data_IF_829660791849
#
_entry.id   IF_829660791849
#
_cell.length_a   1.000
_cell.length_b   1.000
_cell.length_c   1.000
_cell.angle_alpha   90.00
_cell.angle_beta   90.00
_cell.angle_gamma   90.00
#
_symmetry.space_group_name_H-M   'P 1'
#
loop_
_entity.id
_entity.type
_entity.pdbx_description
1 polymer ?
2 non-polymer ?
3 non-polymer ?
4 water ?
#
# COMPACT_ATOMS: atom_id res chain seq x y z
N UNK A 2 19.94 7.59 12.14
CA UNK A 2 18.95 6.73 11.44
C UNK A 2 17.78 6.35 12.37
N UNK A 3 16.70 5.88 11.78
CA UNK A 3 15.53 5.49 12.55
C UNK A 3 15.32 4.02 12.36
N UNK A 4 14.75 3.37 13.36
CA UNK A 4 14.34 1.97 13.24
C UNK A 4 12.82 1.92 13.11
N UNK A 5 12.36 1.17 12.13
CA UNK A 5 10.94 0.90 12.01
C UNK A 5 10.70 -0.59 12.10
N UNK A 6 9.84 -0.98 13.02
CA UNK A 6 9.61 -2.39 13.31
C UNK A 6 8.13 -2.70 13.18
N UNK A 7 7.80 -3.64 12.30
CA UNK A 7 6.46 -4.20 12.27
C UNK A 7 6.53 -5.45 13.14
N UNK A 8 5.80 -5.44 14.26
CA UNK A 8 6.02 -6.45 15.30
C UNK A 8 4.83 -7.38 15.51
N UNK A 9 5.12 -8.51 16.15
CA UNK A 9 4.18 -9.62 16.30
C UNK A 9 3.42 -9.85 14.98
N UNK A 10 4.16 -9.79 13.89
CA UNK A 10 3.58 -9.74 12.56
C UNK A 10 2.92 -11.05 12.20
N UNK A 11 1.79 -10.95 11.51
CA UNK A 11 0.99 -12.10 11.11
C UNK A 11 1.54 -12.73 9.81
N UNK A 12 2.83 -13.08 9.87
CA UNK A 12 3.58 -13.68 8.77
C UNK A 12 4.35 -14.89 9.33
N UNK A 13 3.85 -16.09 9.05
CA UNK A 13 4.42 -17.32 9.61
C UNK A 13 4.23 -18.45 8.62
N UNK A 14 5.07 -19.47 8.75
CA UNK A 14 4.80 -20.75 8.12
C UNK A 14 3.57 -21.39 8.78
N UNK A 15 2.93 -22.33 8.10
CA UNK A 15 1.76 -22.97 8.68
C UNK A 15 2.17 -23.66 9.98
N UNK A 16 1.51 -23.31 11.11
CA UNK A 16 1.83 -23.94 12.40
C UNK A 16 1.61 -25.46 12.37
N UNK A 17 2.55 -26.21 12.93
CA UNK A 17 2.45 -27.67 13.04
C UNK A 17 1.12 -28.14 13.64
N UNK A 18 0.63 -27.37 14.61
CA UNK A 18 -0.62 -27.61 15.30
C UNK A 18 -1.82 -27.86 14.37
N UNK A 19 -1.87 -27.15 13.24
CA UNK A 19 -3.06 -27.17 12.38
C UNK A 19 -2.88 -27.79 10.99
N UNK A 20 -1.71 -28.40 10.76
CA UNK A 20 -1.41 -29.02 9.46
C UNK A 20 -2.34 -30.19 9.08
N UNK A 21 -2.84 -30.89 10.09
CA UNK A 21 -3.82 -31.97 9.88
C UNK A 21 -5.19 -31.47 9.39
N UNK A 22 -5.44 -30.16 9.50
CA UNK A 22 -6.71 -29.59 9.07
C UNK A 22 -6.60 -28.83 7.74
N UNK A 23 -5.38 -28.66 7.25
CA UNK A 23 -5.13 -27.97 5.99
C UNK A 23 -5.25 -28.95 4.84
N UNK A 24 -6.22 -28.71 3.95
CA UNK A 24 -6.26 -29.46 2.71
C UNK A 24 -5.50 -28.66 1.64
N UNK A 25 -4.41 -29.22 1.13
CA UNK A 25 -3.61 -28.56 0.11
C UNK A 25 -4.41 -28.40 -1.19
N UNK A 26 -4.31 -27.23 -1.82
CA UNK A 26 -4.97 -27.01 -3.10
C UNK A 26 -4.11 -26.16 -4.04
N UNK A 27 -4.36 -26.32 -5.34
CA UNK A 27 -3.56 -25.68 -6.38
C UNK A 27 -3.84 -24.18 -6.52
N UNK A 28 -4.92 -23.69 -5.93
CA UNK A 28 -5.19 -22.25 -5.93
C UNK A 28 -4.29 -21.48 -4.96
N UNK A 29 -3.80 -22.17 -3.93
CA UNK A 29 -2.86 -21.58 -2.96
C UNK A 29 -1.77 -22.55 -2.60
N UNK A 30 -0.61 -22.41 -3.23
CA UNK A 30 0.47 -23.37 -3.08
C UNK A 30 1.63 -22.85 -2.22
N UNK A 31 1.31 -22.14 -1.15
CA UNK A 31 2.38 -21.62 -0.26
C UNK A 31 2.21 -22.17 1.15
N UNK A 32 3.34 -22.38 1.82
CA UNK A 32 3.34 -22.83 3.22
C UNK A 32 3.27 -21.66 4.21
N UNK A 33 2.64 -20.56 3.79
CA UNK A 33 2.45 -19.41 4.66
C UNK A 33 0.98 -19.30 5.07
N UNK A 34 0.76 -19.12 6.37
CA UNK A 34 -0.60 -18.98 6.91
C UNK A 34 -1.31 -17.76 6.34
N UNK A 35 -2.53 -17.97 5.81
CA UNK A 35 -3.33 -16.90 5.24
C UNK A 35 -4.79 -17.24 5.48
N UNK A 36 -5.44 -16.43 6.32
CA UNK A 36 -6.81 -16.70 6.76
C UNK A 36 -7.82 -16.68 5.62
N UNK A 37 -7.46 -16.06 4.50
CA UNK A 37 -8.26 -16.07 3.27
C UNK A 37 -8.48 -17.48 2.76
N UNK A 38 -7.46 -18.33 2.98
CA UNK A 38 -7.41 -19.70 2.47
C UNK A 38 -7.52 -20.75 3.58
N UNK A 39 -7.10 -20.39 4.80
CA UNK A 39 -6.96 -21.34 5.92
C UNK A 39 -7.94 -21.11 7.07
N UNK A 40 -8.94 -20.26 6.85
CA UNK A 40 -9.88 -19.86 7.91
C UNK A 40 -10.48 -21.00 8.74
N UNK A 41 -10.82 -22.11 8.09
CA UNK A 41 -11.41 -23.26 8.79
C UNK A 41 -10.40 -23.98 9.68
N UNK A 42 -9.21 -24.27 9.14
CA UNK A 42 -8.15 -24.94 9.89
C UNK A 42 -7.63 -24.12 11.08
N UNK A 43 -7.94 -22.83 11.08
CA UNK A 43 -7.46 -21.89 12.09
C UNK A 43 -8.46 -21.69 13.23
N UNK A 44 -9.58 -22.44 13.19
CA UNK A 44 -10.70 -22.20 14.11
C UNK A 44 -10.35 -22.33 15.58
N UNK A 45 -9.48 -23.27 15.93
CA UNK A 45 -9.01 -23.40 17.31
C UNK A 45 -7.50 -23.12 17.46
N UNK A 46 -6.99 -22.27 16.57
CA UNK A 46 -5.63 -21.76 16.68
C UNK A 46 -5.59 -20.62 17.70
N UNK A 47 -4.61 -20.68 18.61
CA UNK A 47 -4.40 -19.62 19.59
C UNK A 47 -4.13 -18.30 18.89
N UNK A 48 -4.79 -17.23 19.34
CA UNK A 48 -4.63 -15.87 18.78
C UNK A 48 -4.96 -15.78 17.28
N UNK A 49 -5.89 -16.61 16.82
CA UNK A 49 -6.24 -16.70 15.40
C UNK A 49 -6.64 -15.36 14.80
N UNK A 50 -7.25 -14.49 15.63
CA UNK A 50 -7.71 -13.17 15.20
C UNK A 50 -6.58 -12.23 14.78
N UNK A 51 -5.37 -12.48 15.27
CA UNK A 51 -4.20 -11.65 14.92
C UNK A 51 -3.17 -12.34 14.03
N UNK A 52 -3.51 -13.51 13.50
CA UNK A 52 -2.60 -14.32 12.70
C UNK A 52 -3.11 -14.53 11.27
N UNK A 53 -2.21 -14.93 10.37
CA UNK A 53 -2.55 -15.29 8.99
C UNK A 53 -3.00 -14.14 8.12
N UNK A 54 -2.28 -13.01 8.22
CA UNK A 54 -2.56 -11.83 7.40
C UNK A 54 -1.26 -11.29 6.77
N UNK A 55 -0.61 -12.10 5.92
CA UNK A 55 0.68 -11.68 5.37
C UNK A 55 0.55 -10.45 4.47
N UNK A 56 -0.65 -10.23 3.91
CA UNK A 56 -0.95 -9.06 3.09
C UNK A 56 -0.65 -7.73 3.81
N UNK A 57 -0.86 -7.69 5.13
CA UNK A 57 -0.60 -6.48 5.93
C UNK A 57 0.88 -6.09 5.87
N UNK A 58 1.75 -7.10 5.92
CA UNK A 58 3.19 -6.91 5.82
C UNK A 58 3.62 -6.51 4.39
N UNK A 59 2.97 -7.13 3.39
CA UNK A 59 3.22 -6.79 1.98
C UNK A 59 2.97 -5.30 1.72
N UNK A 60 1.77 -4.83 2.06
CA UNK A 60 1.39 -3.45 1.82
C UNK A 60 2.23 -2.47 2.65
N UNK A 61 2.45 -2.78 3.93
CA UNK A 61 3.29 -1.94 4.78
C UNK A 61 4.69 -1.78 4.21
N UNK A 62 5.28 -2.90 3.79
CA UNK A 62 6.65 -2.86 3.25
C UNK A 62 6.73 -2.13 1.90
N UNK A 63 5.74 -2.32 1.05
CA UNK A 63 5.65 -1.55 -0.20
C UNK A 63 5.68 -0.03 0.04
N UNK A 64 4.99 0.42 1.10
CA UNK A 64 5.01 1.82 1.53
C UNK A 64 6.36 2.25 2.14
N UNK A 65 6.89 1.44 3.06
CA UNK A 65 8.13 1.79 3.76
C UNK A 65 9.31 1.88 2.77
N UNK A 66 9.45 0.87 1.92
CA UNK A 66 10.60 0.74 1.03
C UNK A 66 10.66 1.84 -0.05
N UNK A 67 9.51 2.37 -0.44
CA UNK A 67 9.46 3.45 -1.43
C UNK A 67 9.43 4.85 -0.82
N UNK A 68 9.47 4.95 0.51
CA UNK A 68 9.36 6.25 1.13
C UNK A 68 10.65 7.05 0.91
N UNK A 69 10.54 8.39 0.79
CA UNK A 69 11.74 9.24 0.69
C UNK A 69 12.76 8.97 1.79
N UNK A 70 12.30 8.83 3.04
CA UNK A 70 13.20 8.55 4.16
C UNK A 70 14.02 7.25 3.95
N UNK A 71 13.44 6.24 3.32
CA UNK A 71 14.20 5.07 2.93
C UNK A 71 15.15 5.29 1.75
N UNK A 72 14.71 6.04 0.74
CA UNK A 72 15.57 6.39 -0.41
C UNK A 72 16.80 7.16 0.04
N UNK A 73 16.67 7.84 1.17
CA UNK A 73 17.78 8.57 1.78
C UNK A 73 18.58 7.74 2.76
N UNK A 74 18.27 6.45 2.85
CA UNK A 74 19.01 5.51 3.68
C UNK A 74 19.00 5.91 5.15
N UNK A 75 17.90 6.48 5.60
CA UNK A 75 17.81 6.87 7.00
C UNK A 75 16.95 5.91 7.85
N UNK A 76 16.63 4.75 7.28
CA UNK A 76 15.82 3.75 8.00
C UNK A 76 16.50 2.40 8.12
N UNK A 77 16.36 1.80 9.29
CA UNK A 77 16.59 0.36 9.48
C UNK A 77 15.22 -0.30 9.59
N UNK A 78 15.00 -1.34 8.80
CA UNK A 78 13.68 -1.94 8.65
C UNK A 78 13.67 -3.37 9.17
N UNK A 79 12.75 -3.65 10.10
CA UNK A 79 12.65 -4.98 10.69
C UNK A 79 11.22 -5.48 10.68
N UNK A 80 11.07 -6.78 10.40
CA UNK A 80 9.80 -7.45 10.61
C UNK A 80 10.02 -8.45 11.74
N UNK A 81 9.33 -8.25 12.86
CA UNK A 81 9.30 -9.23 13.93
C UNK A 81 7.98 -9.96 13.82
N UNK A 82 8.01 -11.29 13.84
CA UNK A 82 6.82 -12.08 13.55
C UNK A 82 6.15 -12.63 14.81
N UNK A 83 4.90 -13.08 14.69
CA UNK A 83 4.18 -13.68 15.82
C UNK A 83 5.04 -14.71 16.56
N UNK A 84 5.77 -15.54 15.80
CA UNK A 84 6.55 -16.62 16.40
C UNK A 84 8.02 -16.30 16.67
N UNK A 85 8.33 -15.01 16.81
CA UNK A 85 9.68 -14.56 17.19
C UNK A 85 10.75 -14.91 16.16
N UNK A 86 10.48 -14.61 14.90
CA UNK A 86 11.52 -14.52 13.90
C UNK A 86 11.66 -13.03 13.59
N UNK A 87 12.88 -12.59 13.30
CA UNK A 87 13.12 -11.20 12.93
C UNK A 87 13.76 -11.18 11.55
N UNK A 88 13.12 -10.47 10.62
CA UNK A 88 13.69 -10.26 9.30
C UNK A 88 14.25 -8.86 9.22
N UNK A 89 15.52 -8.72 8.91
CA UNK A 89 16.08 -7.42 8.64
C UNK A 89 16.00 -7.21 7.13
N UNK A 90 15.30 -6.15 6.73
CA UNK A 90 15.04 -5.87 5.29
C UNK A 90 16.03 -4.82 4.79
N UNK A 91 16.88 -5.19 3.84
CA UNK A 91 17.81 -4.23 3.24
C UNK A 91 17.01 -3.07 2.61
N UNK A 92 17.41 -1.81 2.87
CA UNK A 92 16.68 -0.68 2.26
C UNK A 92 16.50 -0.77 0.74
N UNK A 93 17.37 -1.53 0.07
CA UNK A 93 17.32 -1.64 -1.40
C UNK A 93 16.57 -2.86 -1.92
N UNK A 94 15.95 -3.61 -1.02
CA UNK A 94 15.05 -4.70 -1.40
C UNK A 94 14.03 -4.21 -2.43
N UNK A 95 13.91 -4.96 -3.51
CA UNK A 95 12.91 -4.71 -4.55
C UNK A 95 11.82 -5.72 -4.27
N UNK A 96 10.82 -5.33 -3.49
CA UNK A 96 9.80 -6.27 -3.05
C UNK A 96 8.82 -6.53 -4.18
N UNK A 97 8.47 -7.81 -4.42
CA UNK A 97 7.48 -8.11 -5.46
C UNK A 97 6.16 -7.36 -5.22
N UNK A 98 5.60 -6.82 -6.29
CA UNK A 98 4.31 -6.14 -6.18
C UNK A 98 3.16 -7.16 -6.26
N UNK A 99 3.44 -8.31 -6.86
CA UNK A 99 2.48 -9.40 -6.90
C UNK A 99 2.48 -10.15 -5.58
N UNK A 100 1.31 -10.21 -4.93
CA UNK A 100 1.17 -10.84 -3.62
C UNK A 100 1.72 -12.27 -3.56
N UNK A 101 1.31 -13.12 -4.51
CA UNK A 101 1.81 -14.51 -4.55
C UNK A 101 3.32 -14.57 -4.71
N UNK A 102 3.90 -13.68 -5.53
CA UNK A 102 5.36 -13.61 -5.66
C UNK A 102 6.00 -13.21 -4.33
N UNK A 103 5.41 -12.22 -3.66
CA UNK A 103 5.82 -11.87 -2.29
C UNK A 103 5.82 -13.09 -1.36
N UNK A 104 4.73 -13.86 -1.37
CA UNK A 104 4.60 -15.08 -0.55
C UNK A 104 5.69 -16.10 -0.87
N UNK A 105 6.01 -16.25 -2.16
CA UNK A 105 7.11 -17.13 -2.57
C UNK A 105 8.44 -16.74 -1.94
N UNK A 106 8.78 -15.45 -2.01
CA UNK A 106 10.01 -14.92 -1.41
C UNK A 106 10.04 -15.13 0.11
N UNK A 107 8.99 -14.70 0.80
CA UNK A 107 8.89 -14.83 2.26
C UNK A 107 8.96 -16.27 2.77
N UNK A 108 8.32 -17.19 2.03
CA UNK A 108 8.33 -18.61 2.36
C UNK A 108 9.75 -19.19 2.47
N UNK A 109 10.60 -18.85 1.50
CA UNK A 109 12.00 -19.32 1.49
C UNK A 109 12.81 -18.70 2.61
N UNK A 110 12.58 -17.41 2.86
CA UNK A 110 13.24 -16.71 3.97
C UNK A 110 12.87 -17.35 5.30
N UNK A 111 11.57 -17.61 5.51
CA UNK A 111 11.11 -18.15 6.79
C UNK A 111 11.59 -19.59 7.01
N UNK A 112 11.79 -20.32 5.91
CA UNK A 112 12.34 -21.68 5.94
C UNK A 112 13.86 -21.74 6.08
N UNK A 113 14.51 -20.58 6.15
CA UNK A 113 15.93 -20.50 6.42
C UNK A 113 16.86 -20.44 5.22
N UNK A 114 16.29 -20.41 4.02
CA UNK A 114 17.10 -20.23 2.80
C UNK A 114 17.72 -18.83 2.74
N UNK A 115 18.96 -18.76 2.26
CA UNK A 115 19.71 -17.52 2.24
C UNK A 115 19.14 -16.52 1.25
N UNK A 116 19.03 -15.27 1.70
CA UNK A 116 18.61 -14.17 0.86
C UNK A 116 19.48 -13.01 1.27
N UNK A 117 20.30 -12.51 0.35
CA UNK A 117 21.31 -11.49 0.70
C UNK A 117 20.69 -10.14 1.13
N UNK A 118 19.43 -9.92 0.75
CA UNK A 118 18.72 -8.68 1.12
C UNK A 118 17.78 -8.78 2.33
N UNK A 119 17.35 -10.00 2.66
CA UNK A 119 16.45 -10.25 3.80
C UNK A 119 17.06 -11.31 4.72
N UNK A 120 17.56 -10.87 5.87
CA UNK A 120 18.25 -11.74 6.82
C UNK A 120 17.30 -12.14 7.96
N UNK A 121 17.18 -13.45 8.18
CA UNK A 121 16.31 -13.96 9.23
C UNK A 121 17.10 -14.49 10.44
N UNK A 122 16.62 -14.16 11.63
CA UNK A 122 17.12 -14.75 12.88
C UNK A 122 15.96 -15.05 13.81
N UNK A 123 16.14 -16.01 14.71
CA UNK A 123 15.18 -16.31 15.76
C UNK A 123 15.45 -15.36 16.93
N UNK A 124 14.47 -14.54 17.27
CA UNK A 124 14.69 -13.43 18.20
C UNK A 124 13.36 -12.85 18.69
N UNK A 125 13.27 -12.59 19.99
CA UNK A 125 12.12 -11.88 20.58
C UNK A 125 12.21 -10.38 20.23
N UNK A 126 11.09 -9.69 20.36
CA UNK A 126 11.03 -8.25 20.14
C UNK A 126 11.90 -7.49 21.14
N UNK A 127 11.87 -7.92 22.39
CA UNK A 127 12.61 -7.22 23.45
C UNK A 127 14.10 -7.35 23.24
N UNK A 128 14.56 -8.55 22.83
CA UNK A 128 15.98 -8.73 22.50
C UNK A 128 16.40 -7.93 21.25
N UNK A 129 15.56 -7.88 20.23
CA UNK A 129 15.82 -7.01 19.07
C UNK A 129 16.05 -5.55 19.50
N UNK A 130 15.11 -5.01 20.30
CA UNK A 130 15.17 -3.63 20.76
C UNK A 130 16.49 -3.33 21.46
N UNK A 131 16.91 -4.24 22.33
CA UNK A 131 18.15 -4.08 23.07
C UNK A 131 19.36 -4.16 22.18
N UNK A 132 19.34 -5.12 21.26
CA UNK A 132 20.49 -5.40 20.40
C UNK A 132 20.76 -4.30 19.37
N UNK A 133 19.72 -3.58 18.95
CA UNK A 133 19.88 -2.43 18.03
C UNK A 133 20.06 -1.12 18.80
N UNK A 134 20.06 -1.22 20.12
CA UNK A 134 20.11 -0.07 21.04
C UNK A 134 19.01 0.98 20.79
N UNK A 135 17.77 0.50 20.71
CA UNK A 135 16.60 1.37 20.70
C UNK A 135 16.52 2.10 22.04
N UNK A 136 16.40 3.44 21.98
CA UNK A 136 16.55 4.32 23.15
C UNK A 136 15.23 4.95 23.53
N UNK A 137 14.70 5.76 22.62
CA UNK A 137 13.39 6.35 22.78
C UNK A 137 12.46 5.65 21.80
N UNK A 138 11.61 4.79 22.33
CA UNK A 138 10.76 3.90 21.56
C UNK A 138 9.32 4.39 21.59
N UNK A 139 8.73 4.55 20.40
CA UNK A 139 7.32 4.86 20.29
C UNK A 139 6.58 3.62 19.83
N UNK A 140 5.76 3.07 20.74
CA UNK A 140 4.85 1.98 20.39
C UNK A 140 3.57 2.61 19.86
N UNK A 141 3.31 2.39 18.58
CA UNK A 141 2.13 2.92 17.95
C UNK A 141 0.90 2.12 18.37
N UNK A 142 -0.12 2.84 18.83
CA UNK A 142 -1.41 2.25 19.20
C UNK A 142 -2.42 3.37 19.36
N UNK A 143 -3.64 3.13 18.87
CA UNK A 143 -4.74 4.09 18.98
C UNK A 143 -5.15 4.36 20.45
N UNK A 144 -4.64 3.57 21.39
CA UNK A 144 -4.96 3.72 22.81
C UNK A 144 -3.93 4.59 23.55
N UNK A 145 -2.89 5.01 22.82
CA UNK A 145 -1.81 5.81 23.40
C UNK A 145 -2.11 7.29 23.39
N UNK A 146 -1.11 8.08 23.80
CA UNK A 146 -1.23 9.54 23.84
C UNK A 146 -1.28 10.14 22.43
N UNK A 147 -2.35 10.88 22.14
CA UNK A 147 -2.53 11.50 20.83
C UNK A 147 -1.41 12.52 20.58
N UNK A 148 -0.74 12.35 19.45
CA UNK A 148 0.50 13.03 19.16
C UNK A 148 0.50 13.50 17.72
N UNK A 149 0.91 14.75 17.52
CA UNK A 149 1.09 15.25 16.17
C UNK A 149 2.34 14.61 15.57
N UNK A 150 2.22 14.09 14.33
CA UNK A 150 3.31 13.43 13.63
C UNK A 150 4.62 14.22 13.58
N UNK A 151 4.56 15.53 13.75
CA UNK A 151 5.78 16.35 13.76
C UNK A 151 6.68 16.04 14.96
N UNK A 152 6.09 15.51 16.03
CA UNK A 152 6.85 15.16 17.24
C UNK A 152 7.52 13.77 17.18
N UNK A 153 7.13 12.95 16.20
CA UNK A 153 7.67 11.60 16.06
C UNK A 153 9.18 11.60 15.84
N UNK A 154 9.69 12.67 15.23
CA UNK A 154 11.14 12.85 15.02
C UNK A 154 11.98 12.78 16.31
N UNK A 155 11.33 12.96 17.46
CA UNK A 155 12.01 12.87 18.74
C UNK A 155 12.30 11.43 19.21
N UNK A 156 11.74 10.44 18.49
CA UNK A 156 12.00 9.03 18.76
C UNK A 156 12.96 8.44 17.74
N UNK A 157 13.72 7.43 18.13
CA UNK A 157 14.59 6.72 17.19
C UNK A 157 13.98 5.39 16.69
N UNK A 158 12.99 4.87 17.40
CA UNK A 158 12.44 3.55 17.10
C UNK A 158 10.91 3.55 17.17
N UNK A 159 10.29 3.04 16.11
CA UNK A 159 8.84 2.98 15.99
C UNK A 159 8.39 1.55 15.85
N UNK A 160 7.41 1.16 16.66
CA UNK A 160 6.87 -0.20 16.60
C UNK A 160 5.41 -0.14 16.22
N UNK A 161 5.05 -0.86 15.15
CA UNK A 161 3.70 -0.91 14.64
C UNK A 161 3.31 -2.39 14.60
N UNK A 162 2.13 -2.73 15.11
CA UNK A 162 1.66 -4.12 15.07
C UNK A 162 1.37 -4.59 13.64
N UNK A 163 2.03 -5.67 13.21
CA UNK A 163 1.79 -6.22 11.87
C UNK A 163 0.64 -7.21 11.83
N UNK A 164 -0.49 -6.78 12.37
CA UNK A 164 -1.65 -7.64 12.57
C UNK A 164 -2.94 -6.82 12.44
N UNK A 165 -4.09 -7.49 12.26
CA UNK A 165 -5.33 -6.75 12.02
C UNK A 165 -6.12 -6.33 13.27
N UNK A 166 -5.95 -7.08 14.36
CA UNK A 166 -6.76 -6.94 15.56
C UNK A 166 -5.88 -7.21 16.77
N UNK A 167 -6.11 -6.44 17.83
CA UNK A 167 -5.38 -6.65 19.09
C UNK A 167 -4.55 -5.44 19.47
N UNK A 168 -3.81 -5.58 20.56
CA UNK A 168 -2.93 -4.51 21.00
C UNK A 168 -1.54 -5.07 21.21
N UNK A 169 -0.56 -4.27 20.84
CA UNK A 169 0.85 -4.58 21.03
C UNK A 169 1.19 -4.52 22.53
N UNK A 170 1.65 -5.64 23.08
CA UNK A 170 2.11 -5.70 24.47
C UNK A 170 3.60 -6.08 24.52
N UNK A 171 4.36 -5.32 25.30
CA UNK A 171 5.81 -5.51 25.44
C UNK A 171 6.19 -5.59 26.92
N UNK A 172 7.17 -6.45 27.23
CA UNK A 172 7.66 -6.55 28.61
C UNK A 172 8.68 -5.47 28.96
N UNK A 173 8.19 -4.44 29.67
CA UNK A 173 8.96 -3.25 30.05
C UNK A 173 10.29 -3.54 30.78
N UNK A 174 10.28 -4.53 31.67
CA UNK A 174 11.49 -4.85 32.44
C UNK A 174 12.57 -5.52 31.60
N UNK A 175 12.19 -5.97 30.40
CA UNK A 175 13.09 -6.68 29.50
C UNK A 175 13.73 -5.78 28.42
N UNK A 176 13.34 -4.51 28.42
CA UNK A 176 13.81 -3.54 27.43
C UNK A 176 14.62 -2.42 28.12
N UNK A 177 15.80 -2.13 27.59
CA UNK A 177 16.61 -1.09 28.18
C UNK A 177 16.10 0.31 27.83
N UNK A 178 15.67 0.51 26.59
CA UNK A 178 15.13 1.81 26.16
C UNK A 178 13.84 2.19 26.83
N UNK A 179 13.50 3.47 26.73
CA UNK A 179 12.24 4.00 27.21
C UNK A 179 11.13 3.79 26.19
N UNK A 180 10.03 3.22 26.65
CA UNK A 180 8.89 2.92 25.79
C UNK A 180 7.75 3.87 26.10
N UNK A 181 7.20 4.49 25.06
CA UNK A 181 6.01 5.34 25.18
C UNK A 181 4.95 4.90 24.17
N UNK A 182 3.71 4.78 24.63
CA UNK A 182 2.57 4.54 23.75
C UNK A 182 2.12 5.82 23.07
N UNK A 183 2.08 5.78 21.74
CA UNK A 183 1.78 6.96 20.92
C UNK A 183 0.61 6.68 19.95
N UNK A 184 -0.44 7.48 20.05
CA UNK A 184 -1.50 7.49 19.05
C UNK A 184 -1.33 8.70 18.13
N UNK A 185 -1.55 8.51 16.84
CA UNK A 185 -1.48 9.62 15.89
C UNK A 185 -2.84 9.93 15.24
N UNK A 186 -3.89 9.30 15.74
CA UNK A 186 -5.27 9.50 15.28
C UNK A 186 -6.27 8.88 16.26
N UNK A 187 -7.42 9.52 16.41
CA UNK A 187 -8.47 9.07 17.34
C UNK A 187 -9.30 7.89 16.84
N UNK A 188 -8.88 7.28 15.73
CA UNK A 188 -9.56 6.13 15.15
C UNK A 188 -8.52 5.05 14.82
N UNK A 189 -8.94 3.79 14.87
CA UNK A 189 -8.09 2.68 14.44
C UNK A 189 -7.74 2.81 12.97
N UNK A 190 -6.46 2.72 12.64
CA UNK A 190 -5.98 2.77 11.27
C UNK A 190 -5.30 1.45 10.93
N UNK A 191 -5.14 1.15 9.64
CA UNK A 191 -4.40 -0.04 9.21
C UNK A 191 -2.90 0.17 9.44
N UNK A 192 -2.16 -0.93 9.64
CA UNK A 192 -0.71 -0.85 9.86
C UNK A 192 0.00 -0.06 8.77
N UNK A 193 -0.39 -0.28 7.51
CA UNK A 193 0.27 0.42 6.40
C UNK A 193 0.12 1.92 6.43
N UNK A 194 -1.03 2.39 6.93
CA UNK A 194 -1.31 3.81 7.02
C UNK A 194 -0.44 4.44 8.10
N UNK A 195 -0.32 3.75 9.23
CA UNK A 195 0.52 4.22 10.33
C UNK A 195 1.98 4.27 9.86
N UNK A 196 2.42 3.22 9.17
CA UNK A 196 3.79 3.16 8.64
C UNK A 196 4.03 4.33 7.71
N UNK A 197 3.06 4.59 6.82
CA UNK A 197 3.13 5.71 5.87
C UNK A 197 3.25 7.05 6.58
N UNK A 198 2.37 7.31 7.52
CA UNK A 198 2.39 8.56 8.29
C UNK A 198 3.72 8.79 9.03
N UNK A 199 4.26 7.74 9.64
CA UNK A 199 5.56 7.84 10.29
C UNK A 199 6.68 8.20 9.30
N UNK A 200 6.76 7.45 8.19
CA UNK A 200 7.83 7.68 7.22
C UNK A 200 7.77 9.11 6.68
N UNK A 201 6.58 9.54 6.30
CA UNK A 201 6.42 10.88 5.76
C UNK A 201 6.65 12.01 6.80
N UNK A 202 6.25 11.76 8.06
CA UNK A 202 6.59 12.67 9.17
C UNK A 202 8.11 12.84 9.37
N UNK A 203 8.88 11.82 9.03
CA UNK A 203 10.34 11.86 9.18
C UNK A 203 11.00 12.59 8.03
N UNK A 204 10.36 12.54 6.87
CA UNK A 204 10.91 13.14 5.64
C UNK A 204 10.55 14.62 5.58
N UNK A 205 9.40 14.97 6.11
CA UNK A 205 8.83 16.30 5.92
C UNK A 205 8.53 16.97 7.27
N UNK B 2 -13.58 20.39 0.54
CA UNK B 2 -13.26 19.03 0.02
C UNK B 2 -12.11 19.10 -0.99
N UNK B 3 -11.35 18.02 -1.12
CA UNK B 3 -10.31 17.92 -2.13
C UNK B 3 -10.66 16.82 -3.10
N UNK B 4 -10.29 17.00 -4.37
CA UNK B 4 -10.37 15.91 -5.34
C UNK B 4 -9.01 15.25 -5.49
N UNK B 5 -8.99 13.92 -5.40
CA UNK B 5 -7.76 13.21 -5.75
C UNK B 5 -8.06 12.28 -6.92
N UNK B 6 -7.23 12.37 -7.96
CA UNK B 6 -7.46 11.64 -9.19
C UNK B 6 -6.24 10.81 -9.54
N UNK B 7 -6.42 9.50 -9.62
CA UNK B 7 -5.41 8.64 -10.21
C UNK B 7 -5.76 8.52 -11.68
N UNK B 8 -4.91 9.07 -12.56
CA UNK B 8 -5.26 9.30 -13.96
C UNK B 8 -4.43 8.47 -14.93
N UNK B 9 -4.96 8.29 -16.15
CA UNK B 9 -4.43 7.35 -17.17
C UNK B 9 -4.07 6.01 -16.53
N UNK B 10 -4.91 5.58 -15.60
CA UNK B 10 -4.64 4.43 -14.75
C UNK B 10 -4.57 3.16 -15.57
N UNK B 11 -3.60 2.31 -15.22
CA UNK B 11 -3.33 1.05 -15.91
C UNK B 11 -4.31 -0.06 -15.46
N UNK B 12 -5.61 0.27 -15.53
CA UNK B 12 -6.71 -0.60 -15.09
C UNK B 12 -7.74 -0.68 -16.21
N UNK B 13 -7.70 -1.77 -16.97
CA UNK B 13 -8.52 -1.91 -18.18
C UNK B 13 -8.97 -3.34 -18.39
N UNK B 14 -10.14 -3.51 -18.98
CA UNK B 14 -10.52 -4.80 -19.53
C UNK B 14 -9.56 -5.06 -20.69
N UNK B 15 -9.38 -6.33 -21.05
CA UNK B 15 -8.42 -6.67 -22.10
C UNK B 15 -8.75 -5.95 -23.42
N UNK B 16 -7.81 -5.16 -23.96
CA UNK B 16 -8.01 -4.45 -25.23
C UNK B 16 -8.41 -5.39 -26.35
N UNK B 17 -9.39 -4.96 -27.14
CA UNK B 17 -9.88 -5.71 -28.30
C UNK B 17 -8.76 -6.24 -29.20
N UNK B 18 -7.73 -5.42 -29.41
CA UNK B 18 -6.61 -5.75 -30.32
C UNK B 18 -5.76 -6.93 -29.89
N UNK B 19 -5.86 -7.35 -28.62
CA UNK B 19 -5.10 -8.50 -28.14
C UNK B 19 -5.96 -9.55 -27.45
N UNK B 20 -7.28 -9.41 -27.57
CA UNK B 20 -8.20 -10.41 -27.02
C UNK B 20 -7.91 -11.82 -27.54
N UNK B 21 -7.44 -11.93 -28.80
CA UNK B 21 -7.18 -13.24 -29.42
C UNK B 21 -5.91 -13.93 -28.92
N UNK B 22 -5.07 -13.19 -28.20
CA UNK B 22 -3.82 -13.72 -27.62
C UNK B 22 -3.94 -14.05 -26.12
N UNK B 23 -5.08 -13.71 -25.52
CA UNK B 23 -5.25 -13.87 -24.08
C UNK B 23 -6.51 -14.68 -23.80
N UNK B 24 -6.35 -15.73 -23.01
CA UNK B 24 -7.49 -16.52 -22.54
C UNK B 24 -7.56 -16.57 -21.02
N UNK B 25 -8.78 -16.62 -20.49
CA UNK B 25 -8.99 -16.87 -19.07
C UNK B 25 -8.31 -18.18 -18.67
N UNK B 26 -7.68 -18.20 -17.51
CA UNK B 26 -7.09 -19.43 -16.98
C UNK B 26 -7.54 -19.61 -15.53
N UNK B 27 -7.17 -20.72 -14.91
CA UNK B 27 -7.47 -20.93 -13.49
C UNK B 27 -6.53 -20.10 -12.63
N UNK B 28 -5.33 -19.88 -13.14
CA UNK B 28 -4.33 -19.04 -12.47
C UNK B 28 -4.78 -17.56 -12.46
N UNK B 29 -5.40 -17.12 -13.54
CA UNK B 29 -5.89 -15.74 -13.66
C UNK B 29 -7.14 -15.71 -14.52
N UNK B 30 -8.30 -15.70 -13.87
CA UNK B 30 -9.58 -15.84 -14.58
C UNK B 30 -10.23 -14.52 -14.95
N UNK B 31 -9.56 -13.40 -14.69
CA UNK B 31 -10.17 -12.08 -14.80
C UNK B 31 -9.97 -11.48 -16.19
N UNK B 32 -10.95 -10.70 -16.64
CA UNK B 32 -10.83 -9.99 -17.92
C UNK B 32 -10.09 -8.64 -17.82
N UNK B 33 -9.33 -8.45 -16.75
CA UNK B 33 -8.53 -7.23 -16.56
C UNK B 33 -7.08 -7.49 -16.98
N UNK B 34 -6.51 -6.57 -17.77
CA UNK B 34 -5.13 -6.70 -18.26
C UNK B 34 -4.13 -6.58 -17.11
N UNK B 35 -3.24 -7.56 -17.01
CA UNK B 35 -2.19 -7.58 -15.99
C UNK B 35 -0.92 -8.14 -16.62
N UNK B 36 0.10 -7.30 -16.76
CA UNK B 36 1.36 -7.67 -17.40
C UNK B 36 2.14 -8.79 -16.68
N UNK B 37 1.82 -9.07 -15.41
CA UNK B 37 2.41 -10.26 -14.74
C UNK B 37 1.96 -11.57 -15.38
N UNK B 38 0.78 -11.55 -16.00
CA UNK B 38 0.20 -12.75 -16.58
C UNK B 38 0.11 -12.65 -18.10
N UNK B 39 0.08 -11.41 -18.61
CA UNK B 39 -0.23 -11.15 -20.02
C UNK B 39 0.89 -10.47 -20.83
N UNK B 40 2.13 -10.47 -20.31
CA UNK B 40 3.20 -9.66 -20.87
C UNK B 40 3.44 -9.92 -22.37
N UNK B 41 3.52 -11.19 -22.76
CA UNK B 41 3.84 -11.54 -24.15
C UNK B 41 2.75 -11.09 -25.11
N UNK B 42 1.50 -11.28 -24.71
CA UNK B 42 0.36 -10.83 -25.52
C UNK B 42 0.29 -9.31 -25.72
N UNK B 43 0.95 -8.56 -24.84
CA UNK B 43 1.00 -7.10 -24.93
C UNK B 43 2.14 -6.56 -25.81
N UNK B 44 2.91 -7.48 -26.40
CA UNK B 44 4.11 -7.16 -27.19
C UNK B 44 3.94 -5.96 -28.12
N UNK B 45 2.85 -5.95 -28.88
CA UNK B 45 2.62 -4.91 -29.89
C UNK B 45 1.50 -3.94 -29.50
N UNK B 46 1.11 -3.96 -28.22
CA UNK B 46 0.11 -3.04 -27.71
C UNK B 46 0.67 -1.63 -27.59
N UNK B 47 -0.08 -0.65 -28.07
CA UNK B 47 0.28 0.76 -27.92
C UNK B 47 0.46 1.09 -26.43
N UNK B 48 1.46 1.91 -26.12
CA UNK B 48 1.78 2.32 -24.74
C UNK B 48 1.84 1.17 -23.72
N UNK B 49 2.23 -0.02 -24.20
CA UNK B 49 2.28 -1.23 -23.36
C UNK B 49 2.97 -1.01 -22.04
N UNK B 50 3.97 -0.13 -22.04
CA UNK B 50 4.81 0.10 -20.87
C UNK B 50 4.09 0.86 -19.74
N UNK B 51 2.94 1.45 -20.04
CA UNK B 51 2.18 2.16 -19.01
C UNK B 51 0.81 1.51 -18.74
N UNK B 52 0.59 0.32 -19.31
CA UNK B 52 -0.67 -0.39 -19.17
C UNK B 52 -0.50 -1.74 -18.46
N UNK B 53 -1.61 -2.33 -18.02
CA UNK B 53 -1.61 -3.65 -17.42
C UNK B 53 -0.99 -3.72 -16.04
N UNK B 54 -1.32 -2.75 -15.19
CA UNK B 54 -0.81 -2.73 -13.81
C UNK B 54 -1.90 -2.38 -12.78
N UNK B 55 -2.94 -3.24 -12.66
CA UNK B 55 -4.03 -2.95 -11.71
C UNK B 55 -3.54 -2.86 -10.27
N UNK B 56 -2.40 -3.49 -9.97
CA UNK B 56 -1.84 -3.48 -8.62
C UNK B 56 -1.48 -2.07 -8.10
N UNK B 57 -1.03 -1.21 -9.01
CA UNK B 57 -0.75 0.19 -8.67
C UNK B 57 -1.99 0.89 -8.09
N UNK B 58 -3.14 0.65 -8.72
CA UNK B 58 -4.43 1.21 -8.29
C UNK B 58 -4.88 0.59 -6.96
N UNK B 59 -4.72 -0.74 -6.85
CA UNK B 59 -5.01 -1.44 -5.60
C UNK B 59 -4.33 -0.81 -4.39
N UNK B 60 -2.99 -0.73 -4.44
CA UNK B 60 -2.19 -0.20 -3.33
C UNK B 60 -2.44 1.30 -3.07
N UNK B 61 -2.56 2.09 -4.13
CA UNK B 61 -2.91 3.51 -4.02
C UNK B 61 -4.25 3.72 -3.33
N UNK B 62 -5.27 2.94 -3.71
CA UNK B 62 -6.60 3.09 -3.12
C UNK B 62 -6.68 2.58 -1.68
N UNK B 63 -5.94 1.52 -1.37
CA UNK B 63 -5.76 1.10 0.03
C UNK B 63 -5.19 2.22 0.91
N UNK B 64 -4.22 2.99 0.38
CA UNK B 64 -3.64 4.13 1.09
C UNK B 64 -4.64 5.29 1.22
N UNK B 65 -5.24 5.66 0.11
CA UNK B 65 -6.17 6.79 0.09
C UNK B 65 -7.37 6.55 1.01
N UNK B 66 -8.03 5.40 0.86
CA UNK B 66 -9.26 5.12 1.58
C UNK B 66 -9.07 5.02 3.09
N UNK B 67 -7.89 4.61 3.52
CA UNK B 67 -7.65 4.52 4.96
C UNK B 67 -7.01 5.77 5.55
N UNK B 68 -6.74 6.80 4.73
CA UNK B 68 -6.10 8.02 5.25
C UNK B 68 -7.03 8.79 6.20
N UNK B 69 -6.46 9.43 7.25
CA UNK B 69 -7.26 10.32 8.12
C UNK B 69 -8.09 11.36 7.33
N UNK B 70 -7.51 12.02 6.34
CA UNK B 70 -8.29 12.95 5.50
C UNK B 70 -9.54 12.31 4.85
N UNK B 71 -9.45 11.03 4.49
CA UNK B 71 -10.63 10.33 4.00
C UNK B 71 -11.61 9.93 5.08
N UNK B 72 -11.12 9.53 6.25
CA UNK B 72 -12.00 9.22 7.38
C UNK B 72 -12.80 10.47 7.80
N UNK B 73 -12.20 11.63 7.62
CA UNK B 73 -12.86 12.91 7.87
C UNK B 73 -13.81 13.36 6.74
N UNK B 74 -13.92 12.55 5.69
CA UNK B 74 -14.84 12.83 4.58
C UNK B 74 -14.46 14.09 3.78
N UNK B 75 -13.16 14.39 3.72
CA UNK B 75 -12.68 15.57 3.02
C UNK B 75 -12.08 15.30 1.64
N UNK B 76 -12.29 14.07 1.12
CA UNK B 76 -11.82 13.70 -0.22
C UNK B 76 -12.93 13.24 -1.14
N UNK B 77 -12.83 13.66 -2.40
CA UNK B 77 -13.53 13.03 -3.51
C UNK B 77 -12.47 12.25 -4.31
N UNK B 78 -12.75 10.98 -4.58
CA UNK B 78 -11.73 10.06 -5.11
C UNK B 78 -12.15 9.55 -6.48
N UNK B 79 -11.26 9.68 -7.45
CA UNK B 79 -11.53 9.27 -8.83
C UNK B 79 -10.40 8.44 -9.40
N UNK B 80 -10.77 7.40 -10.13
CA UNK B 80 -9.82 6.68 -10.95
C UNK B 80 -10.16 7.00 -12.39
N UNK B 81 -9.26 7.67 -13.09
CA UNK B 81 -9.43 7.81 -14.54
C UNK B 81 -8.49 6.81 -15.19
N UNK B 82 -8.98 6.06 -16.17
CA UNK B 82 -8.21 4.94 -16.73
C UNK B 82 -7.67 5.30 -18.10
N UNK B 83 -6.74 4.48 -18.58
CA UNK B 83 -6.10 4.70 -19.87
C UNK B 83 -7.13 4.83 -20.99
N UNK B 84 -8.19 4.01 -20.96
CA UNK B 84 -9.21 4.03 -22.01
C UNK B 84 -10.42 4.91 -21.68
N UNK B 85 -10.19 5.96 -20.89
CA UNK B 85 -11.20 6.98 -20.59
C UNK B 85 -12.49 6.49 -19.96
N UNK B 86 -12.36 5.71 -18.89
CA UNK B 86 -13.48 5.48 -17.98
C UNK B 86 -13.10 6.16 -16.67
N UNK B 87 -14.10 6.60 -15.92
CA UNK B 87 -13.88 7.28 -14.65
C UNK B 87 -14.67 6.52 -13.60
N UNK B 88 -13.97 6.06 -12.58
CA UNK B 88 -14.61 5.41 -11.44
C UNK B 88 -14.63 6.39 -10.29
N UNK B 89 -15.82 6.69 -9.79
CA UNK B 89 -15.93 7.51 -8.60
C UNK B 89 -16.04 6.58 -7.40
N UNK B 90 -15.09 6.71 -6.47
CA UNK B 90 -14.98 5.82 -5.33
C UNK B 90 -15.61 6.44 -4.06
N UNK B 91 -16.68 5.83 -3.56
CA UNK B 91 -17.27 6.32 -2.30
C UNK B 91 -16.26 6.25 -1.17
N UNK B 92 -16.12 7.34 -0.39
CA UNK B 92 -15.23 7.38 0.78
C UNK B 92 -15.33 6.19 1.76
N UNK B 93 -16.51 5.56 1.84
CA UNK B 93 -16.70 4.40 2.74
C UNK B 93 -16.53 3.03 2.07
N UNK B 94 -16.09 3.03 0.80
CA UNK B 94 -15.73 1.78 0.12
C UNK B 94 -14.75 1.01 0.99
N UNK B 95 -15.08 -0.27 1.22
CA UNK B 95 -14.18 -1.20 1.88
C UNK B 95 -13.56 -2.05 0.78
N UNK B 96 -12.36 -1.67 0.40
CA UNK B 96 -11.70 -2.26 -0.73
C UNK B 96 -11.06 -3.55 -0.28
N UNK B 97 -11.28 -4.65 -1.02
CA UNK B 97 -10.65 -5.91 -0.64
C UNK B 97 -9.14 -5.75 -0.55
N UNK B 98 -8.57 -6.30 0.50
CA UNK B 98 -7.13 -6.28 0.66
C UNK B 98 -6.51 -7.36 -0.22
N UNK B 99 -7.29 -8.39 -0.55
CA UNK B 99 -6.82 -9.44 -1.44
C UNK B 99 -6.87 -8.97 -2.89
N UNK B 100 -5.70 -9.03 -3.54
CA UNK B 100 -5.53 -8.56 -4.92
C UNK B 100 -6.55 -9.15 -5.91
N UNK B 101 -6.75 -10.47 -5.85
CA UNK B 101 -7.70 -11.12 -6.78
C UNK B 101 -9.16 -10.74 -6.50
N UNK B 102 -9.51 -10.59 -5.22
CA UNK B 102 -10.82 -10.08 -4.84
C UNK B 102 -11.04 -8.64 -5.36
N UNK B 103 -10.02 -7.80 -5.21
CA UNK B 103 -10.01 -6.46 -5.83
C UNK B 103 -10.29 -6.54 -7.35
N UNK B 104 -9.59 -7.42 -8.06
CA UNK B 104 -9.80 -7.59 -9.50
C UNK B 104 -11.23 -7.99 -9.85
N UNK B 105 -11.79 -8.90 -9.06
CA UNK B 105 -13.18 -9.34 -9.22
C UNK B 105 -14.20 -8.20 -9.09
N UNK B 106 -14.02 -7.36 -8.08
CA UNK B 106 -14.84 -6.15 -7.90
C UNK B 106 -14.69 -5.20 -9.10
N UNK B 107 -13.45 -4.87 -9.47
CA UNK B 107 -13.17 -3.91 -10.54
C UNK B 107 -13.69 -4.38 -11.89
N UNK B 108 -13.50 -5.68 -12.17
CA UNK B 108 -13.99 -6.30 -13.42
C UNK B 108 -15.49 -6.07 -13.62
N UNK B 109 -16.27 -6.29 -12.58
CA UNK B 109 -17.72 -6.08 -12.62
C UNK B 109 -18.06 -4.61 -12.89
N UNK B 110 -17.40 -3.72 -12.16
CA UNK B 110 -17.56 -2.27 -12.36
C UNK B 110 -17.28 -1.87 -13.83
N UNK B 111 -16.16 -2.36 -14.36
CA UNK B 111 -15.70 -1.96 -15.69
C UNK B 111 -16.59 -2.51 -16.81
N UNK B 112 -17.31 -3.59 -16.51
CA UNK B 112 -18.27 -4.21 -17.44
C UNK B 112 -19.67 -3.59 -17.31
N UNK B 113 -19.81 -2.59 -16.45
CA UNK B 113 -21.05 -1.84 -16.33
C UNK B 113 -22.07 -2.41 -15.38
N UNK B 114 -21.68 -3.39 -14.57
CA UNK B 114 -22.56 -3.92 -13.53
C UNK B 114 -22.62 -2.93 -12.39
N UNK B 115 -23.82 -2.70 -11.86
CA UNK B 115 -24.05 -1.70 -10.83
C UNK B 115 -23.32 -2.01 -9.54
N UNK B 116 -22.59 -1.03 -9.04
CA UNK B 116 -22.01 -1.09 -7.70
C UNK B 116 -22.39 0.21 -7.00
N UNK B 117 -23.05 0.12 -5.85
CA UNK B 117 -23.53 1.33 -5.19
C UNK B 117 -22.42 2.24 -4.62
N UNK B 118 -21.22 1.69 -4.42
CA UNK B 118 -20.08 2.44 -3.86
C UNK B 118 -19.06 2.90 -4.90
N UNK B 119 -19.12 2.31 -6.09
CA UNK B 119 -18.22 2.64 -7.18
C UNK B 119 -18.99 2.85 -8.47
N UNK B 120 -19.00 4.09 -8.96
CA UNK B 120 -19.78 4.46 -10.12
C UNK B 120 -18.85 4.68 -11.33
N UNK B 121 -19.17 4.02 -12.44
CA UNK B 121 -18.36 4.10 -13.65
C UNK B 121 -19.06 4.92 -14.76
N UNK B 122 -18.29 5.78 -15.42
CA UNK B 122 -18.74 6.54 -16.59
C UNK B 122 -17.63 6.59 -17.63
N UNK B 123 -18.02 6.61 -18.92
CA UNK B 123 -17.11 6.93 -20.01
C UNK B 123 -16.82 8.42 -19.94
N UNK B 124 -15.55 8.79 -19.85
CA UNK B 124 -15.18 10.17 -19.55
C UNK B 124 -13.68 10.41 -19.70
N UNK B 125 -13.32 11.49 -20.40
CA UNK B 125 -11.91 11.89 -20.50
C UNK B 125 -11.49 12.58 -19.20
N UNK B 126 -10.17 12.70 -19.01
CA UNK B 126 -9.61 13.38 -17.83
C UNK B 126 -9.97 14.86 -17.81
N UNK B 127 -9.85 15.49 -18.98
CA UNK B 127 -10.18 16.92 -19.13
C UNK B 127 -11.65 17.16 -18.81
N UNK B 128 -12.54 16.32 -19.34
CA UNK B 128 -13.97 16.39 -19.03
C UNK B 128 -14.26 16.18 -17.54
N UNK B 129 -13.55 15.24 -16.90
CA UNK B 129 -13.69 15.04 -15.44
C UNK B 129 -13.34 16.30 -14.68
N UNK B 130 -12.19 16.90 -14.99
CA UNK B 130 -11.71 18.11 -14.34
C UNK B 130 -12.70 19.29 -14.40
N UNK B 131 -13.28 19.48 -15.58
CA UNK B 131 -14.31 20.52 -15.78
C UNK B 131 -15.61 20.20 -15.07
N UNK B 132 -16.04 18.95 -15.13
CA UNK B 132 -17.27 18.55 -14.43
C UNK B 132 -17.24 18.74 -12.92
N UNK B 133 -16.12 18.38 -12.28
CA UNK B 133 -15.96 18.58 -10.85
C UNK B 133 -15.60 20.03 -10.49
N UNK B 134 -15.50 20.89 -11.51
CA UNK B 134 -15.17 22.31 -11.32
C UNK B 134 -13.81 22.50 -10.64
N UNK B 135 -12.82 21.72 -11.08
CA UNK B 135 -11.44 21.89 -10.58
C UNK B 135 -10.91 23.27 -11.01
N UNK B 136 -10.29 23.98 -10.07
CA UNK B 136 -9.84 25.35 -10.34
C UNK B 136 -8.32 25.50 -10.18
N UNK B 137 -7.80 24.99 -9.06
CA UNK B 137 -6.37 24.98 -8.80
C UNK B 137 -5.90 23.53 -8.74
N UNK B 138 -5.37 23.07 -9.85
CA UNK B 138 -5.00 21.68 -10.05
C UNK B 138 -3.49 21.53 -9.91
N UNK B 139 -3.07 20.57 -9.09
CA UNK B 139 -1.68 20.17 -9.02
C UNK B 139 -1.49 18.84 -9.74
N UNK B 140 -0.72 18.84 -10.81
CA UNK B 140 -0.40 17.61 -11.52
C UNK B 140 0.94 17.14 -10.99
N UNK B 141 0.91 15.96 -10.39
CA UNK B 141 2.09 15.42 -9.76
C UNK B 141 2.97 14.74 -10.80
N UNK B 142 4.23 15.14 -10.82
CA UNK B 142 5.24 14.55 -11.70
C UNK B 142 6.61 14.92 -11.12
N UNK B 143 7.55 13.97 -11.19
CA UNK B 143 8.93 14.22 -10.70
C UNK B 143 9.64 15.35 -11.46
N UNK B 144 9.16 15.64 -12.68
CA UNK B 144 9.70 16.69 -13.54
C UNK B 144 9.20 18.08 -13.13
N UNK B 145 8.24 18.12 -12.20
CA UNK B 145 7.63 19.38 -11.79
C UNK B 145 8.49 20.24 -10.87
N UNK B 146 7.94 21.40 -10.48
CA UNK B 146 8.58 22.26 -9.49
C UNK B 146 8.58 21.60 -8.11
N UNK B 147 9.76 21.53 -7.50
CA UNK B 147 9.92 20.93 -6.16
C UNK B 147 9.17 21.75 -5.12
N UNK B 148 8.19 21.12 -4.49
CA UNK B 148 7.28 21.79 -3.55
C UNK B 148 7.24 21.01 -2.25
N UNK B 149 7.44 21.70 -1.13
CA UNK B 149 7.19 21.09 0.16
C UNK B 149 5.70 20.77 0.26
N UNK B 150 5.36 19.54 0.67
CA UNK B 150 3.97 19.08 0.73
C UNK B 150 3.06 19.99 1.56
N UNK B 151 3.67 20.89 2.32
CA UNK B 151 2.97 21.88 3.15
C UNK B 151 2.10 22.82 2.32
N UNK B 152 2.50 23.04 1.07
CA UNK B 152 1.78 23.95 0.17
C UNK B 152 0.66 23.29 -0.63
N UNK B 153 0.58 21.96 -0.57
CA UNK B 153 -0.43 21.23 -1.33
C UNK B 153 -1.86 21.64 -0.94
N UNK B 154 -2.03 22.09 0.29
CA UNK B 154 -3.31 22.58 0.81
C UNK B 154 -3.91 23.79 0.06
N UNK B 155 -3.10 24.46 -0.75
CA UNK B 155 -3.55 25.59 -1.56
C UNK B 155 -4.29 25.15 -2.82
N UNK B 156 -4.22 23.86 -3.15
CA UNK B 156 -4.88 23.31 -4.33
C UNK B 156 -6.18 22.60 -3.97
N UNK B 157 -7.09 22.51 -4.94
CA UNK B 157 -8.36 21.80 -4.75
C UNK B 157 -8.38 20.40 -5.36
N UNK B 158 -7.50 20.16 -6.34
CA UNK B 158 -7.49 18.94 -7.13
C UNK B 158 -6.07 18.43 -7.36
N UNK B 159 -5.85 17.14 -7.11
CA UNK B 159 -4.54 16.51 -7.30
C UNK B 159 -4.63 15.37 -8.30
N UNK B 160 -3.68 15.34 -9.23
CA UNK B 160 -3.64 14.31 -10.25
C UNK B 160 -2.33 13.51 -10.12
N UNK B 161 -2.48 12.19 -10.02
CA UNK B 161 -1.34 11.28 -9.91
C UNK B 161 -1.51 10.24 -11.00
N UNK B 162 -0.46 9.98 -11.76
CA UNK B 162 -0.48 8.91 -12.76
C UNK B 162 -0.65 7.54 -12.11
N UNK B 163 -1.71 6.82 -12.48
CA UNK B 163 -1.90 5.44 -12.01
C UNK B 163 -1.22 4.41 -12.90
N UNK B 164 0.05 4.66 -13.22
CA UNK B 164 0.77 3.82 -14.16
C UNK B 164 2.24 3.72 -13.72
N UNK B 165 2.99 2.72 -14.24
CA UNK B 165 4.37 2.53 -13.79
C UNK B 165 5.40 3.46 -14.43
N UNK B 166 5.25 3.73 -15.73
CA UNK B 166 6.30 4.39 -16.48
C UNK B 166 5.73 5.48 -17.36
N UNK B 167 6.53 6.51 -17.61
CA UNK B 167 6.17 7.54 -18.57
C UNK B 167 5.81 8.83 -17.88
N UNK B 168 5.10 9.68 -18.59
CA UNK B 168 4.67 10.95 -18.03
C UNK B 168 3.23 11.19 -18.41
N UNK B 169 2.46 11.75 -17.47
CA UNK B 169 1.08 12.06 -17.73
C UNK B 169 0.98 13.22 -18.72
N UNK B 170 0.27 12.98 -19.82
CA UNK B 170 0.00 14.02 -20.79
C UNK B 170 -1.45 14.49 -20.66
N UNK B 171 -1.62 15.81 -20.58
CA UNK B 171 -2.95 16.42 -20.49
C UNK B 171 -3.07 17.63 -21.42
N UNK B 172 -4.22 17.76 -22.07
CA UNK B 172 -4.52 18.91 -22.92
C UNK B 172 -5.09 20.07 -22.10
N UNK B 173 -4.18 20.95 -21.70
CA UNK B 173 -4.50 22.08 -20.83
C UNK B 173 -5.43 23.12 -21.46
N UNK B 174 -5.51 23.11 -22.79
CA UNK B 174 -6.40 23.98 -23.54
C UNK B 174 -7.86 23.51 -23.48
N UNK B 175 -8.07 22.26 -23.02
CA UNK B 175 -9.42 21.72 -22.83
C UNK B 175 -9.88 21.78 -21.37
N UNK B 176 -9.03 22.31 -20.49
CA UNK B 176 -9.27 22.34 -19.05
C UNK B 176 -9.48 23.78 -18.61
N UNK B 177 -10.60 24.05 -17.93
CA UNK B 177 -10.90 25.40 -17.44
C UNK B 177 -10.02 25.83 -16.28
N UNK B 178 -9.70 24.91 -15.37
CA UNK B 178 -8.89 25.22 -14.21
C UNK B 178 -7.43 25.48 -14.53
N UNK B 179 -6.72 26.06 -13.56
CA UNK B 179 -5.29 26.29 -13.70
C UNK B 179 -4.49 25.04 -13.29
N UNK B 180 -3.56 24.62 -14.16
CA UNK B 180 -2.72 23.44 -13.91
C UNK B 180 -1.25 23.82 -13.60
N UNK B 181 -0.78 23.36 -12.44
CA UNK B 181 0.61 23.52 -12.04
C UNK B 181 1.24 22.13 -11.85
N UNK B 182 2.37 21.90 -12.51
CA UNK B 182 3.13 20.66 -12.35
C UNK B 182 3.98 20.73 -11.09
N UNK B 183 3.77 19.76 -10.20
CA UNK B 183 4.42 19.79 -8.88
C UNK B 183 5.22 18.51 -8.61
N UNK B 184 6.44 18.69 -8.13
CA UNK B 184 7.24 17.59 -7.58
C UNK B 184 7.34 17.71 -6.06
N UNK B 185 7.26 16.57 -5.39
CA UNK B 185 7.47 16.51 -3.94
C UNK B 185 8.77 15.77 -3.58
N UNK B 186 9.55 15.38 -4.60
CA UNK B 186 10.80 14.65 -4.37
C UNK B 186 11.67 14.55 -5.63
N UNK B 187 13.00 14.62 -5.43
CA UNK B 187 13.98 14.60 -6.52
C UNK B 187 14.11 13.25 -7.25
N UNK B 188 13.45 12.23 -6.72
CA UNK B 188 13.52 10.87 -7.25
C UNK B 188 12.13 10.47 -7.73
N UNK B 189 12.07 9.53 -8.67
CA UNK B 189 10.80 8.94 -9.10
C UNK B 189 10.25 8.08 -7.98
N UNK B 190 9.01 8.36 -7.57
CA UNK B 190 8.33 7.57 -6.54
C UNK B 190 7.20 6.77 -7.16
N UNK B 191 6.71 5.76 -6.45
CA UNK B 191 5.56 5.00 -6.92
C UNK B 191 4.29 5.82 -6.68
N UNK B 192 3.25 5.55 -7.47
CA UNK B 192 2.00 6.31 -7.36
C UNK B 192 1.40 6.24 -5.96
N UNK B 193 1.47 5.07 -5.32
CA UNK B 193 0.87 4.92 -3.98
C UNK B 193 1.54 5.78 -2.92
N UNK B 194 2.85 5.97 -3.07
CA UNK B 194 3.66 6.78 -2.18
C UNK B 194 3.30 8.26 -2.31
N UNK B 195 3.14 8.71 -3.54
CA UNK B 195 2.70 10.07 -3.82
C UNK B 195 1.29 10.33 -3.27
N UNK B 196 0.36 9.42 -3.54
CA UNK B 196 -0.99 9.48 -2.98
C UNK B 196 -0.93 9.58 -1.46
N UNK B 197 -0.13 8.72 -0.83
CA UNK B 197 0.05 8.78 0.62
C UNK B 197 0.58 10.12 1.10
N UNK B 198 1.62 10.64 0.44
CA UNK B 198 2.23 11.90 0.88
C UNK B 198 1.25 13.06 0.81
N UNK B 199 0.52 13.14 -0.29
CA UNK B 199 -0.56 14.13 -0.46
C UNK B 199 -1.61 13.99 0.64
N UNK B 200 -2.09 12.76 0.84
CA UNK B 200 -3.13 12.53 1.83
C UNK B 200 -2.73 12.96 3.24
N UNK B 201 -1.50 12.66 3.62
CA UNK B 201 -1.09 12.99 4.97
C UNK B 201 -0.69 14.49 5.10
N UNK B 202 -0.21 15.09 4.01
CA UNK B 202 -0.03 16.56 3.93
C UNK B 202 -1.31 17.33 4.23
N UNK B 203 -2.45 16.72 3.89
CA UNK B 203 -3.74 17.38 4.04
C UNK B 203 -4.25 17.33 5.47
N UNK B 204 -3.79 16.34 6.24
CA UNK B 204 -4.19 16.19 7.64
C UNK B 204 -3.25 16.84 8.63
N UNK B 205 -1.98 16.97 8.24
CA UNK B 205 -0.94 17.27 9.20
C UNK B 205 -0.08 18.44 8.74
X LIG C 1 -4.65 -1.46 17.39
X LIG C 1 -5.71 -1.61 16.34
X LIG C 1 -5.67 -3.03 15.75
X LIG C 1 -4.46 -3.35 14.87
X LIG C 1 -4.06 -2.05 13.64
X LIG C 1 -7.10 -1.28 16.87
X LIG C 1 -7.88 -0.58 16.21
X LIG C 1 -7.51 -1.69 17.96
X LIG C 1 -2.34 -2.64 13.52
X LIG C 1 -1.29 -1.70 14.11
X LIG C 1 -1.37 -0.38 13.58
X LIG C 1 -1.45 -1.54 15.61
X LIG C 1 -0.85 -2.59 16.34
X LIG C 1 -0.84 -0.19 15.89
X LIG C 1 0.53 -0.35 16.13
X LIG C 1 -1.07 0.58 14.60
X LIG C 1 -2.15 1.61 14.76
X LIG C 1 -3.46 1.47 14.41
X LIG C 1 -4.12 2.62 14.69
X LIG C 1 -3.24 3.51 15.23
X LIG C 1 -3.39 4.82 15.68
X LIG C 1 -4.59 5.44 15.65
X LIG C 1 -2.30 5.50 16.18
X LIG C 1 -1.05 4.87 16.22
X LIG C 1 -0.92 3.57 15.78
X LIG C 1 -1.99 2.89 15.27
X LIG D 1 19.40 -12.54 24.25
X LIG D 1 20.69 -13.08 24.29
X LIG D 1 18.73 -12.62 25.61
X LIG D 1 19.57 -12.11 26.62
X LIG D 1 18.28 -14.05 25.92
X LIG D 1 18.23 -14.84 24.75
X LIG E 1 19.22 4.39 17.97
X LIG E 1 20.23 3.92 18.83
X LIG E 1 19.18 3.57 16.67
X LIG E 1 19.32 2.19 16.92
X LIG E 1 20.22 4.07 15.67
X LIG E 1 20.12 3.34 14.46
X LIG F 1 19.93 -8.34 16.07
X LIG F 1 21.04 -8.24 16.91
X LIG F 1 20.20 -7.69 14.71
X LIG F 1 19.61 -6.42 14.69
X LIG F 1 19.63 -8.52 13.55
X LIG F 1 18.24 -8.73 13.69
X LIG G 1 16.27 3.13 -1.04
X LIG G 1 17.50 2.93 -0.38
X LIG G 1 16.36 3.09 -2.57
X LIG G 1 16.01 1.80 -3.01
X LIG G 1 17.71 3.52 -3.15
X LIG G 1 18.00 4.88 -2.89
X LIG H 1 6.19 9.75 -14.05
X LIG H 1 6.99 8.72 -13.32
X LIG H 1 6.52 7.32 -13.68
X LIG H 1 5.20 6.91 -13.03
X LIG H 1 5.19 7.07 -11.22
X LIG H 1 8.49 8.85 -13.56
X LIG H 1 8.93 9.42 -14.58
X LIG H 1 9.31 8.40 -12.76
X LIG H 1 3.41 7.30 -11.30
X LIG H 1 2.95 8.69 -10.89
X LIG H 1 3.44 9.08 -9.62
X LIG H 1 3.44 9.78 -11.83
X LIG H 1 2.66 9.88 -12.98
X LIG H 1 3.30 11.00 -10.98
X LIG H 1 1.95 11.36 -11.06
X LIG H 1 3.66 10.48 -9.60
X LIG H 1 5.08 10.74 -9.20
X LIG H 1 6.13 9.86 -9.34
X LIG H 1 7.25 10.42 -8.85
X LIG H 1 6.96 11.64 -8.38
X LIG H 1 7.74 12.62 -7.77
X LIG H 1 9.04 12.42 -7.55
X LIG H 1 7.17 13.81 -7.39
X LIG H 1 5.81 14.03 -7.61
X LIG H 1 5.03 13.05 -8.21
X LIG H 1 5.60 11.86 -8.59
X LIG I 1 -18.12 14.36 -11.50
X LIG I 1 -18.99 14.51 -12.59
X LIG I 1 -18.84 13.53 -10.44
X LIG I 1 -18.37 13.85 -9.15
X LIG I 1 -18.65 12.06 -10.77
X LIG I 1 -18.39 11.93 -12.15
X LIG J 1 2.83 13.87 6.76
X LIG J 1 3.66 14.34 7.79
X LIG J 1 3.10 14.63 5.45
X LIG J 1 3.92 13.84 4.62
X LIG J 1 3.75 15.99 5.71
X LIG J 1 3.37 16.90 4.71
X LIG K 1 -13.04 22.31 -6.81
X LIG K 1 -13.86 23.45 -6.63
X LIG K 1 -13.57 21.06 -6.12
X LIG K 1 -14.45 20.31 -6.94
X LIG K 1 -14.17 21.32 -4.74
X LIG K 1 -13.18 21.06 -3.77
#
# INVERSE_FOLDING_TARGET
XTYNIILAKSALELIPEEIKNKIRKSRVYKYDILDSNYHYKAMEKLKDKEMRGRPDIIHISLLNILDSPINHEKKLNIYIHTYDDKVLKINPETRLPRNYFRFLGVMEKVLKGERNHLIKMEEKTLEDLLNEINAKKIAIMTKTGKLTHPKLLKEYDTFIIGGFPYGKLKINKEKVFGDIKEISIYNKGLMAWTVCGIICYSLSF
XTYNIILAKSALELIPEEIKNKIRKSRVYKYDILDSNYHYKAMEKLKDKEMRGRPDIIHISLLNILDSPINHEKKLNIYIHTYDDKVLKINPETRLPRNYFRFLGVMEKVLKGERNHLIKMEEKTLEDLLNEINAKKIAIMTKTGKLTHPKLLKEYDTFIIGGFPYGKLKINKEKVFGDIKEISIYNKGLMAWTVCGIICYSLSF
SAH N CA CB CG SD C O OXT C5' C4' O4' C3' O3' C2' O2' C1' N9 C8 N7 C5 C6 N6 N1 C2 N3 C4
GOL C1 O1 C2 O2 C3 O3
GOL C1 O1 C2 O2 C3 O3
GOL C1 O1 C2 O2 C3 O3
GOL C1 O1 C2 O2 C3 O3
SAH N CA CB CG SD C O OXT C5' C4' O4' C3' O3' C2' O2' C1' N9 C8 N7 C5 C6 N6 N1 C2 N3 C4
GOL C1 O1 C2 O2 C3 O3
GOL C1 O1 C2 O2 C3 O3
GOL C1 O1 C2 O2 C3 O3
#
